data_IF_148327056240
#
_entry.id   IF_148327056240
#
_cell.length_a   1.000
_cell.length_b   1.000
_cell.length_c   1.000
_cell.angle_alpha   90.00
_cell.angle_beta   90.00
_cell.angle_gamma   90.00
#
_symmetry.space_group_name_H-M   'P 1'
#
loop_
_entity.id
_entity.type
_entity.pdbx_description
1 polymer ?
#
# COMPACT_ATOMS: atom_id res chain seq x y z
N UNK A 1 13.94 35.56 5.90
CA UNK A 1 12.48 36.59 4.91
C UNK A 1 11.81 35.17 5.26
N UNK A 2 10.19 35.49 5.70
CA UNK A 2 9.65 34.76 5.67
C UNK A 2 8.91 34.40 4.32
N UNK A 3 8.16 33.16 3.93
CA UNK A 3 7.82 32.67 2.63
C UNK A 3 5.84 32.76 2.88
N UNK A 4 5.88 32.73 4.14
CA UNK A 4 3.98 31.93 4.26
C UNK A 4 3.59 31.08 3.28
N UNK A 5 4.65 29.78 3.37
CA UNK A 5 3.93 28.68 2.38
C UNK A 5 2.73 28.21 2.57
N UNK A 6 2.61 27.65 4.00
CA UNK A 6 1.09 27.36 4.64
C UNK A 6 -0.25 28.40 4.03
N UNK A 7 0.09 29.59 4.17
CA UNK A 7 -1.21 30.62 3.72
C UNK A 7 -0.96 30.98 2.53
N UNK A 8 -0.47 31.22 1.62
CA UNK A 8 -0.30 30.67 -0.22
C UNK A 8 -0.51 29.59 -0.67
N UNK A 9 -0.40 28.56 -0.09
CA UNK A 9 -1.11 27.10 -0.24
C UNK A 9 -2.33 26.57 -0.39
N UNK A 10 -2.64 27.40 0.65
CA UNK A 10 -4.37 27.37 1.52
C UNK A 10 -4.87 28.35 0.24
N UNK A 11 -4.34 29.53 0.04
CA UNK A 11 -4.87 30.27 -0.93
C UNK A 11 -5.45 29.63 -2.39
N UNK A 12 -4.04 29.37 -2.35
CA UNK A 12 -4.37 28.49 -3.95
C UNK A 12 -5.04 27.14 -3.82
N UNK A 13 -4.98 26.38 -3.11
CA UNK A 13 -6.77 25.78 -2.53
C UNK A 13 -7.47 26.03 -3.14
N UNK A 14 -7.72 27.11 -2.29
CA UNK A 14 -9.12 27.81 -1.70
C UNK A 14 -9.78 28.30 -3.53
N UNK A 15 -8.84 28.78 -3.61
CA UNK A 15 -8.47 30.01 -4.89
C UNK A 15 -8.75 29.30 -6.75
N UNK A 16 -8.21 28.40 -6.61
CA UNK A 16 -7.42 27.55 -7.80
C UNK A 16 -6.93 29.08 -8.99
N UNK A 17 -6.25 29.90 -8.18
CA UNK A 17 -5.37 30.43 -8.61
C UNK A 17 -4.08 30.04 -9.10
N UNK A 18 -4.10 30.47 -11.01
CA UNK A 18 -2.96 29.61 -11.16
C UNK A 18 -1.21 30.67 -10.96
N UNK A 19 -1.61 31.73 -10.58
CA UNK A 19 -0.43 32.80 -10.93
C UNK A 19 0.74 32.18 -9.35
N UNK A 20 -0.57 32.14 -8.49
CA UNK A 20 -0.19 31.68 -7.22
C UNK A 20 0.29 30.06 -6.61
N UNK A 21 0.16 29.51 -7.62
CA UNK A 21 0.48 28.07 -7.91
C UNK A 21 1.92 28.22 -8.73
N UNK A 22 1.86 29.00 -10.14
CA UNK A 22 3.17 29.23 -10.43
C UNK A 22 4.33 29.86 -9.83
N UNK A 23 4.13 30.60 -8.31
CA UNK A 23 4.87 31.12 -8.00
C UNK A 23 5.48 30.61 -6.82
N UNK A 24 4.38 29.49 -6.29
CA UNK A 24 4.48 28.48 -5.25
C UNK A 24 5.91 27.67 -5.63
N UNK A 25 5.31 27.22 -6.73
CA UNK A 25 6.00 26.33 -7.92
C UNK A 25 7.61 26.47 -7.98
N UNK A 26 7.62 27.76 -8.18
CA UNK A 26 9.32 28.58 -8.70
C UNK A 26 9.42 28.60 -7.10
N UNK A 27 8.96 29.31 -6.27
CA UNK A 27 9.58 29.31 -4.98
C UNK A 27 10.06 27.95 -4.45
N UNK A 28 9.77 26.64 -4.24
CA UNK A 28 9.69 25.41 -3.88
C UNK A 28 10.97 24.88 -4.88
N UNK A 29 10.68 25.12 -5.88
CA UNK A 29 11.87 24.41 -6.90
C UNK A 29 13.21 24.56 -6.41
N UNK A 30 13.25 26.49 -6.34
CA UNK A 30 14.46 27.49 -5.48
C UNK A 30 14.85 26.68 -4.44
N UNK A 31 14.21 26.22 -3.60
CA UNK A 31 14.38 25.80 -2.25
C UNK A 31 15.03 24.26 -2.32
N UNK A 32 14.13 23.51 -3.19
CA UNK A 32 14.65 22.14 -3.34
C UNK A 32 16.36 22.05 -3.95
N UNK A 33 16.40 22.90 -5.28
CA UNK A 33 18.06 22.94 -5.61
C UNK A 33 18.67 23.57 -4.71
N UNK A 34 18.52 24.49 -3.69
CA UNK A 34 19.45 25.09 -2.24
C UNK A 34 19.52 23.85 -1.30
N UNK A 35 18.83 22.86 -1.46
CA UNK A 35 18.81 21.95 -0.46
C UNK A 35 19.72 20.63 -1.10
N UNK A 36 19.37 20.82 -2.25
CA UNK A 36 20.30 19.69 -2.95
C UNK A 36 21.69 19.98 -2.79
N UNK A 37 22.34 21.48 -3.50
CA UNK A 37 23.51 21.85 -3.69
C UNK A 37 24.34 22.12 -2.27
N UNK A 38 23.83 22.08 -1.34
CA UNK A 38 24.24 22.49 0.10
C UNK A 38 24.22 21.35 1.22
N UNK A 39 23.53 20.12 0.89
CA UNK A 39 22.87 19.14 1.42
C UNK A 39 22.30 19.66 3.28
N UNK A 40 21.52 20.71 3.06
CA UNK A 40 20.82 21.19 3.92
C UNK A 40 19.70 22.33 3.70
N UNK A 41 18.77 22.71 4.10
CA UNK A 41 17.71 23.53 4.01
C UNK A 41 17.79 25.15 4.20
N UNK A 42 17.40 25.88 3.47
CA UNK A 42 17.44 27.39 4.51
C UNK A 42 16.39 27.72 5.53
N UNK A 43 16.47 27.92 6.64
CA UNK A 43 16.53 27.77 7.89
C UNK A 43 14.85 28.12 7.62
N UNK A 44 14.39 29.28 7.42
CA UNK A 44 13.38 30.30 7.06
C UNK A 44 12.17 28.77 6.31
N UNK A 45 12.90 28.35 5.52
CA UNK A 45 12.20 27.52 4.82
C UNK A 45 11.33 26.38 4.92
N UNK A 46 12.85 25.51 5.87
CA UNK A 46 12.99 24.51 6.80
C UNK A 46 11.32 24.18 7.81
N UNK A 47 11.46 25.62 8.45
CA UNK A 47 10.64 25.85 9.30
C UNK A 47 9.02 25.95 8.96
N UNK A 48 9.07 26.31 7.99
CA UNK A 48 7.28 26.61 7.35
C UNK A 48 7.32 25.62 6.73
N UNK A 49 7.90 24.98 6.07
CA UNK A 49 8.15 23.42 5.78
C UNK A 49 7.53 22.27 6.40
N UNK A 50 7.61 22.79 7.70
CA UNK A 50 6.88 21.74 8.87
C UNK A 50 5.69 21.94 9.21
N UNK A 51 5.61 23.17 9.64
CA UNK A 51 3.88 23.86 9.26
C UNK A 51 2.69 23.14 8.13
N UNK A 52 3.39 23.28 6.77
CA UNK A 52 3.12 22.54 5.65
C UNK A 52 2.95 21.36 5.48
N UNK A 53 3.83 20.54 6.07
CA UNK A 53 3.59 19.10 5.83
C UNK A 53 2.42 18.47 6.72
N UNK A 54 2.37 19.12 7.91
CA UNK A 54 1.10 19.14 8.76
C UNK A 54 0.15 18.77 8.41
N UNK A 55 -0.47 19.91 7.54
CA UNK A 55 -1.82 19.80 6.47
C UNK A 55 -1.39 18.44 5.56
N UNK A 56 -0.25 18.44 4.61
CA UNK A 56 -0.33 17.38 3.91
C UNK A 56 -0.62 16.20 4.58
N UNK A 57 0.29 15.97 5.83
CA UNK A 57 -0.18 14.44 6.46
C UNK A 57 -1.58 14.05 7.08
N UNK A 58 -2.16 15.01 6.76
CA UNK A 58 -3.94 14.74 7.20
C UNK A 58 -4.74 13.73 6.95
N UNK A 59 -5.18 12.60 7.19
CA UNK A 59 -5.93 11.63 6.74
C UNK A 59 -6.91 12.29 5.78
N UNK A 60 -7.29 13.10 5.67
CA UNK A 60 -8.59 14.25 5.23
C UNK A 60 -7.92 14.55 3.96
N UNK A 61 -6.67 15.03 3.50
CA UNK A 61 -5.70 15.28 2.46
C UNK A 61 -6.68 14.58 1.18
N UNK A 62 -7.24 15.38 0.14
CA UNK A 62 -7.48 14.98 -1.08
C UNK A 62 -6.93 14.50 -1.99
N UNK A 63 -5.59 15.00 -1.49
CA UNK A 63 -4.60 15.54 -2.51
C UNK A 63 -3.79 15.44 -3.79
N UNK A 64 -4.42 14.41 -4.54
CA UNK A 64 -3.95 14.13 -5.57
C UNK A 64 -4.82 14.70 -7.20
N UNK A 65 -4.68 15.93 -7.11
CA UNK A 65 -4.83 16.04 -8.57
C UNK A 65 -3.86 17.71 -9.09
N UNK A 66 -2.97 17.31 -8.84
CA UNK A 66 -1.75 18.88 -9.34
C UNK A 66 -0.29 18.44 -8.66
N UNK A 67 0.73 18.99 -10.18
CA UNK A 67 2.00 18.94 -10.06
C UNK A 67 2.12 19.61 -8.83
N UNK A 68 1.98 20.64 -8.09
CA UNK A 68 2.16 20.80 -7.00
C UNK A 68 1.76 20.34 -5.47
N UNK A 69 0.81 19.42 -6.00
CA UNK A 69 1.23 18.64 -4.64
C UNK A 69 1.51 17.30 -4.69
N UNK A 70 1.97 16.81 -5.98
CA UNK A 70 2.72 15.60 -5.96
C UNK A 70 4.00 16.37 -5.21
N UNK A 71 4.68 17.11 -5.15
CA UNK A 71 6.12 17.99 -4.85
C UNK A 71 5.60 17.64 -3.53
N UNK A 72 4.73 18.00 -3.01
CA UNK A 72 4.32 18.28 -1.47
C UNK A 72 4.51 17.27 -0.96
N UNK A 73 4.13 15.82 -1.48
CA UNK A 73 4.20 15.09 -1.09
C UNK A 73 6.12 14.00 -0.95
N UNK A 74 6.11 14.13 -2.03
CA UNK A 74 7.77 13.81 -1.87
C UNK A 74 8.58 14.67 -1.05
N UNK A 75 8.13 16.10 -1.08
CA UNK A 75 9.52 16.88 -0.20
C UNK A 75 8.46 16.81 1.55
N UNK A 76 7.92 16.13 1.71
CA UNK A 76 7.61 16.08 3.54
C UNK A 76 7.71 14.64 3.42
N UNK A 77 7.75 13.45 2.69
CA UNK A 77 9.12 12.55 2.72
C UNK A 77 10.47 12.69 3.03
N UNK A 78 10.79 13.62 2.30
CA UNK A 78 12.63 14.48 2.63
C UNK A 78 12.66 15.45 3.75
N UNK A 79 11.26 15.97 4.17
CA UNK A 79 11.72 16.06 5.15
C UNK A 79 11.74 15.25 6.85
N UNK A 80 10.75 14.17 6.51
CA UNK A 80 10.83 12.97 7.72
C UNK A 80 12.31 12.36 7.76
N UNK A 81 12.36 11.68 6.35
CA UNK A 81 14.00 11.06 6.16
C UNK A 81 15.09 12.38 6.86
N UNK A 82 14.60 13.39 6.89
CA UNK A 82 15.90 14.74 7.08
C UNK A 82 16.23 14.31 8.81
N UNK A 83 14.54 14.53 9.23
CA UNK A 83 14.35 14.76 10.98
C UNK A 83 14.22 13.16 11.22
N UNK A 84 14.10 12.23 11.08
CA UNK A 84 14.14 11.26 12.06
C UNK A 84 15.27 9.89 11.99
N UNK A 85 16.23 10.30 10.87
CA UNK A 85 17.02 8.88 10.36
C UNK A 85 18.49 9.63 10.80
N UNK A 86 19.08 10.43 11.56
CA UNK A 86 20.35 11.09 11.55
C UNK A 86 20.87 11.22 10.57
N UNK A 87 19.77 11.94 9.44
CA UNK A 87 20.24 12.70 8.17
C UNK A 87 20.75 11.49 6.85
N UNK A 88 19.87 10.69 6.95
CA UNK A 88 20.44 9.53 5.70
C UNK A 88 20.13 10.17 4.44
N UNK A 89 21.24 11.35 4.15
CA UNK A 89 21.38 12.25 3.14
C UNK A 89 20.74 11.36 2.05
N UNK A 90 21.22 10.02 1.47
CA UNK A 90 21.04 9.53 0.16
C UNK A 90 19.44 9.36 0.35
N UNK A 91 18.97 8.92 1.71
CA UNK A 91 17.50 9.30 1.44
C UNK A 91 16.59 10.52 1.26
N UNK A 92 17.27 11.71 1.78
CA UNK A 92 16.47 12.87 1.57
C UNK A 92 17.01 13.22 0.18
N UNK A 93 18.07 13.20 -0.59
CA UNK A 93 17.99 13.39 -1.57
C UNK A 93 17.47 12.93 -2.80
N UNK A 94 17.02 11.45 -2.50
CA UNK A 94 16.15 10.55 -3.61
C UNK A 94 15.04 11.30 -3.69
N UNK A 95 14.20 11.76 -2.69
CA UNK A 95 12.73 12.47 -2.26
C UNK A 95 13.20 13.89 -2.86
N UNK A 96 14.03 14.43 -2.49
CA UNK A 96 14.52 15.86 -2.63
C UNK A 96 14.39 16.02 -4.81
N UNK A 97 15.14 15.15 -5.05
CA UNK A 97 14.85 14.89 -6.85
C UNK A 97 13.98 14.18 -7.42
N UNK A 98 12.99 13.84 -6.70
CA UNK A 98 11.54 13.29 -7.24
C UNK A 98 10.87 14.40 -7.00
N UNK A 99 10.86 15.40 -5.79
CA UNK A 99 9.83 16.33 -5.71
C UNK A 99 10.55 17.49 -6.63
N UNK A 100 11.61 17.70 -7.09
CA UNK A 100 12.27 18.39 -7.97
C UNK A 100 10.91 18.56 -9.44
N UNK A 101 10.85 17.45 -9.64
CA UNK A 101 10.23 17.09 -10.95
C UNK A 101 8.93 17.11 -11.55
N UNK A 102 8.13 17.35 -10.55
CA UNK A 102 6.49 17.70 -11.03
C UNK A 102 6.80 19.25 -10.99
N UNK A 103 6.98 19.99 -10.30
CA UNK A 103 7.45 21.50 -10.70
C UNK A 103 8.53 22.08 -11.58
N UNK A 104 9.53 20.84 -11.83
CA UNK A 104 9.93 21.05 -13.45
C UNK A 104 9.17 21.31 -14.58
N UNK A 105 8.15 20.13 -14.84
CA UNK A 105 7.31 19.92 -15.34
C UNK A 105 6.02 21.13 -15.44
N UNK A 106 5.99 21.82 -14.37
CA UNK A 106 4.98 22.85 -14.41
C UNK A 106 5.73 24.40 -14.66
N UNK A 107 6.84 24.37 -14.64
CA UNK A 107 7.61 25.76 -14.81
C UNK A 107 7.97 25.76 -16.26
N UNK A 108 8.37 24.36 -17.20
CA UNK A 108 9.21 23.83 -17.91
C UNK A 108 8.97 22.69 -18.59
N UNK A 109 7.60 22.30 -19.08
CA UNK A 109 7.00 20.68 -19.51
C UNK A 109 8.18 20.95 -20.52
N UNK A 110 9.11 21.40 -21.39
CA UNK A 110 9.72 21.27 -22.81
C UNK A 110 11.15 20.41 -22.13
N UNK A 111 11.60 21.01 -21.27
CA UNK A 111 13.32 20.41 -20.67
C UNK A 111 12.21 19.54 -19.95
N UNK A 112 11.37 19.03 -19.07
CA UNK A 112 11.28 18.03 -18.38
C UNK A 112 11.43 16.77 -19.42
N UNK A 113 10.39 17.03 -20.02
CA UNK A 113 10.00 15.76 -21.43
C UNK A 113 11.35 15.67 -21.83
N UNK A 114 11.72 16.50 -22.54
CA UNK A 114 13.22 16.45 -23.21
C UNK A 114 14.23 15.34 -22.00
N UNK A 115 14.23 16.13 -20.37
CA UNK A 115 14.98 14.92 -19.50
C UNK A 115 14.51 13.88 -19.72
N UNK A 116 13.08 13.25 -19.45
CA UNK A 116 12.57 12.03 -19.74
C UNK A 116 12.87 10.93 -20.53
N UNK A 117 13.29 10.87 -21.84
CA UNK A 117 13.62 10.62 -22.55
C UNK A 117 14.80 10.01 -22.75
N UNK A 118 15.55 10.25 -21.71
CA UNK A 118 16.61 10.09 -21.28
C UNK A 118 17.14 8.81 -19.76
N UNK A 119 16.30 9.53 -18.86
CA UNK A 119 15.89 8.90 -17.68
C UNK A 119 14.44 8.97 -16.65
N UNK A 120 13.99 8.38 -16.46
CA UNK A 120 13.25 7.96 -16.24
C UNK A 120 13.23 7.35 -14.79
N UNK A 121 11.72 7.94 -14.10
CA UNK A 121 11.78 7.80 -12.56
C UNK A 121 10.17 7.26 -11.91
N UNK A 122 9.85 7.38 -10.63
CA UNK A 122 8.52 6.79 -10.27
C UNK A 122 7.64 7.74 -10.79
N UNK A 123 8.01 9.10 -9.84
CA UNK A 123 7.09 10.03 -9.97
C UNK A 123 6.50 10.76 -11.54
N UNK A 124 6.91 10.49 -12.61
CA UNK A 124 7.07 10.43 -14.18
C UNK A 124 6.03 9.65 -14.29
N UNK A 125 5.03 8.67 -13.79
CA UNK A 125 3.74 8.18 -14.31
C UNK A 125 2.67 9.33 -13.56
N UNK A 126 2.39 9.42 -12.61
CA UNK A 126 2.05 10.48 -12.08
C UNK A 126 1.55 11.79 -12.84
N UNK A 127 3.17 12.36 -12.90
CA UNK A 127 3.49 13.73 -13.48
C UNK A 127 2.72 13.52 -15.18
N UNK A 128 3.33 12.32 -15.60
CA UNK A 128 2.28 11.93 -17.23
C UNK A 128 1.07 12.32 -17.69
N UNK A 129 0.28 11.15 -16.16
CA UNK A 129 -1.14 11.34 -16.22
C UNK A 129 -1.89 12.52 -15.48
N UNK A 130 -1.15 13.36 -15.49
CA UNK A 130 -1.65 14.90 -15.24
C UNK A 130 -1.50 15.91 -16.24
N UNK A 131 -0.22 16.06 -17.11
CA UNK A 131 0.65 17.00 -18.20
C UNK A 131 0.06 16.43 -19.37
N UNK A 132 -0.76 15.02 -19.63
CA UNK A 132 -0.77 13.97 -20.96
C UNK A 132 0.49 14.03 -21.81
N UNK A 133 -0.41 14.04 -23.04
CA UNK A 133 0.46 14.09 -24.32
C UNK A 133 1.66 12.65 -24.72
N UNK A 134 2.69 12.88 -25.10
CA UNK A 134 3.45 11.52 -25.65
C UNK A 134 4.08 11.13 -24.36
N UNK A 135 3.57 9.58 -23.67
CA UNK A 135 4.52 9.16 -22.74
C UNK A 135 5.59 8.44 -23.67
N UNK A 136 6.93 8.71 -22.60
CA UNK A 136 8.10 8.14 -22.90
C UNK A 136 8.00 6.66 -22.98
N UNK A 137 7.08 6.11 -23.30
CA UNK A 137 7.08 4.32 -23.26
C UNK A 137 8.81 3.36 -23.13
N UNK A 138 9.68 3.86 -24.36
CA UNK A 138 10.75 3.15 -23.93
C UNK A 138 11.98 3.32 -23.26
N UNK A 139 11.79 4.58 -22.19
CA UNK A 139 12.28 4.64 -21.08
C UNK A 139 12.23 4.37 -19.93
N UNK A 140 10.19 4.30 -19.93
CA UNK A 140 9.81 4.00 -18.47
C UNK A 140 9.78 2.17 -18.45
N UNK A 141 9.90 1.78 -19.72
CA UNK A 141 9.82 -0.05 -19.95
C UNK A 141 11.15 -0.32 -19.44
N UNK A 142 12.18 0.58 -19.65
CA UNK A 142 13.63 0.24 -19.25
C UNK A 142 13.71 0.52 -17.86
N UNK A 143 13.33 1.55 -17.23
CA UNK A 143 13.16 1.59 -15.80
C UNK A 143 12.52 0.66 -14.78
N UNK A 144 11.02 0.34 -15.14
CA UNK A 144 10.34 -1.11 -14.59
C UNK A 144 11.19 -2.58 -15.19
N UNK A 145 12.00 -2.53 -15.94
CA UNK A 145 12.77 -4.06 -16.02
C UNK A 145 14.49 -3.55 -15.45
N UNK A 146 14.48 -2.41 -15.03
CA UNK A 146 15.43 -2.77 -14.10
C UNK A 146 15.63 -2.36 -13.02
N UNK A 147 14.81 -2.08 -12.37
CA UNK A 147 14.90 -1.23 -11.20
C UNK A 147 13.98 -2.44 -10.42
N UNK A 148 15.01 -3.08 -9.07
CA UNK A 148 14.64 -3.82 -7.85
C UNK A 148 13.60 -3.77 -7.03
N UNK A 149 13.05 -1.93 -7.18
CA UNK A 149 11.90 -1.60 -6.48
C UNK A 149 11.50 -0.65 -7.09
N UNK A 150 10.18 -0.76 -7.69
CA UNK A 150 9.20 0.32 -8.03
C UNK A 150 8.13 0.03 -7.46
N UNK A 151 6.82 0.68 -7.06
CA UNK A 151 5.41 0.46 -6.80
C UNK A 151 4.89 -0.53 -7.62
N UNK A 152 4.72 -1.28 -7.03
CA UNK A 152 4.01 -2.80 -8.01
C UNK A 152 2.31 -2.32 -8.37
N UNK A 153 2.03 -1.73 -7.76
CA UNK A 153 0.53 -1.20 -8.76
C UNK A 153 0.32 -0.07 -9.35
N UNK A 154 1.25 0.72 -9.58
CA UNK A 154 1.69 1.82 -10.26
C UNK A 154 2.54 1.12 -11.85
N UNK A 155 3.18 -0.01 -11.22
CA UNK A 155 4.24 -0.58 -12.91
C UNK A 155 3.04 -1.49 -13.42
N UNK A 156 1.91 -2.59 -12.66
CA UNK A 156 0.83 -3.12 -13.30
C UNK A 156 -0.23 -2.04 -13.80
N UNK A 157 -0.27 -0.89 -13.29
CA UNK A 157 -1.50 -0.14 -13.97
C UNK A 157 -0.57 0.23 -15.55
N UNK A 158 0.60 0.63 -15.72
CA UNK A 158 0.85 0.89 -16.77
C UNK A 158 1.13 -0.15 -17.64
N UNK A 159 1.41 -1.29 -17.31
CA UNK A 159 1.07 -2.58 -17.97
C UNK A 159 -0.36 -2.46 -19.01
N UNK A 160 -1.10 -2.19 -17.99
CA UNK A 160 -2.59 -2.52 -18.44
C UNK A 160 -2.85 -1.16 -19.64
N UNK A 161 -1.52 -0.52 -19.72
CA UNK A 161 -1.81 0.75 -20.85
C UNK A 161 -1.34 0.16 -22.28
N UNK A 162 -0.20 -0.90 -21.97
CA UNK A 162 0.23 -1.20 -23.24
C UNK A 162 -0.62 -2.19 -24.60
N UNK A 163 -0.47 -1.68 -25.30
CA UNK A 163 -0.68 -2.42 -26.61
C UNK A 163 -0.11 -3.86 -26.82
N UNK A 164 1.12 -4.43 -26.61
CA UNK A 164 2.09 -5.44 -27.10
C UNK A 164 1.97 -6.46 -26.49
N UNK A 165 1.38 -7.64 -26.48
CA UNK A 165 1.22 -9.05 -25.55
C UNK A 165 2.56 -9.03 -25.54
N UNK A 166 3.54 -9.38 -26.26
CA UNK A 166 5.00 -10.15 -26.09
C UNK A 166 5.95 -8.91 -25.24
N UNK A 167 5.78 -7.83 -25.22
CA UNK A 167 6.50 -6.80 -24.80
C UNK A 167 6.03 -6.76 -23.30
N UNK A 168 4.80 -6.96 -22.76
CA UNK A 168 4.28 -6.67 -21.35
C UNK A 168 4.94 -8.29 -20.78
N UNK A 169 4.57 -9.44 -21.31
CA UNK A 169 5.20 -10.67 -20.71
C UNK A 169 7.13 -10.55 -20.73
N UNK A 170 7.27 -9.98 -21.52
CA UNK A 170 9.04 -9.66 -21.88
C UNK A 170 9.15 -8.79 -20.37
N UNK A 171 8.51 -8.02 -19.69
CA UNK A 171 8.36 -6.88 -18.62
C UNK A 171 7.90 -7.64 -17.34
N UNK A 172 6.94 -8.46 -17.36
CA UNK A 172 6.64 -9.27 -16.37
C UNK A 172 7.79 -10.26 -16.24
N UNK A 173 8.39 -11.00 -16.68
CA UNK A 173 9.25 -11.92 -16.66
C UNK A 173 10.41 -10.82 -16.09
N UNK A 174 10.96 -9.86 -16.55
CA UNK A 174 12.01 -9.37 -15.59
C UNK A 174 11.74 -8.77 -14.50
N UNK A 175 10.29 -8.52 -14.34
CA UNK A 175 9.85 -7.61 -13.15
C UNK A 175 9.98 -9.55 -11.96
N UNK A 176 9.62 -10.55 -12.18
CA UNK A 176 9.55 -11.30 -11.67
C UNK A 176 11.21 -12.09 -11.03
N UNK A 177 12.06 -11.75 -12.22
CA UNK A 177 13.38 -11.90 -11.69
C UNK A 177 14.34 -11.32 -10.82
N UNK A 178 13.86 -10.32 -11.12
CA UNK A 178 14.85 -8.77 -10.54
C UNK A 178 14.05 -8.65 -8.76
N UNK A 179 12.91 -8.93 -8.90
CA UNK A 179 12.18 -8.57 -7.71
C UNK A 179 12.80 -9.20 -6.39
N UNK A 180 12.59 -8.51 -5.24
CA UNK A 180 13.41 -9.52 -4.38
C UNK A 180 12.07 -10.30 -2.97
N UNK A 181 11.59 -9.58 -2.77
CA UNK A 181 10.15 -9.68 -2.02
C UNK A 181 9.52 -10.76 -2.52
N UNK A 182 9.31 -12.22 -1.83
CA UNK A 182 8.46 -12.89 -2.43
C UNK A 182 6.86 -12.37 -2.45
N UNK A 183 6.44 -11.83 -1.96
CA UNK A 183 4.84 -11.48 -1.55
C UNK A 183 4.73 -10.53 -3.07
N UNK A 184 5.47 -9.56 -3.93
CA UNK A 184 5.32 -9.33 -5.10
C UNK A 184 5.75 -10.21 -6.13
N UNK A 185 6.37 -10.88 -6.65
CA UNK A 185 6.14 -12.23 -6.98
C UNK A 185 5.13 -12.66 -6.73
N UNK A 186 4.28 -12.72 -5.59
CA UNK A 186 2.70 -13.74 -6.32
C UNK A 186 2.49 -12.43 -6.06
N UNK A 187 2.00 -11.13 -6.38
CA UNK A 187 1.57 -9.75 -6.81
C UNK A 187 1.21 -10.18 -8.59
N UNK A 188 2.77 -10.38 -8.85
CA UNK A 188 2.68 -10.62 -10.45
C UNK A 188 2.38 -11.92 -10.79
N UNK A 189 2.71 -12.80 -10.04
CA UNK A 189 2.08 -14.37 -10.41
C UNK A 189 0.62 -14.07 -10.80
N UNK A 190 -0.46 -13.30 -9.35
CA UNK A 190 -1.74 -12.87 -9.28
C UNK A 190 -2.27 -12.55 -10.98
N UNK A 191 -1.18 -11.44 -11.03
CA UNK A 191 -1.24 -10.44 -12.49
C UNK A 191 -2.16 -11.46 -13.51
N UNK A 192 -0.39 -11.99 -13.57
CA UNK A 192 -0.49 -13.03 -15.14
C UNK A 192 -1.49 -13.95 -15.24
N UNK A 193 -1.40 -14.46 -14.27
CA UNK A 193 -3.22 -15.53 -14.12
C UNK A 193 -4.16 -14.71 -14.86
N UNK A 194 -4.62 -13.76 -14.15
CA UNK A 194 -5.86 -13.26 -14.13
C UNK A 194 -5.56 -12.58 -15.82
N UNK A 195 -4.42 -12.04 -16.17
CA UNK A 195 -4.58 -10.60 -17.30
C UNK A 195 -4.21 -11.75 -19.07
N UNK A 196 -3.85 -12.90 -18.66
CA UNK A 196 -3.02 -13.66 -19.46
C UNK A 196 -3.50 -15.05 -19.36
N UNK A 197 -4.95 -15.51 -19.08
CA UNK A 197 -5.22 -17.12 -18.70
C UNK A 197 -4.10 -17.95 -19.33
N UNK A 198 -4.76 -18.14 -21.07
CA UNK A 198 -4.26 -18.87 -21.99
C UNK A 198 -2.75 -18.98 -22.16
N UNK A 199 -1.78 -18.18 -21.33
CA UNK A 199 -0.57 -18.22 -21.23
C UNK A 199 0.07 -18.82 -20.07
N UNK A 200 -0.71 -18.99 -19.33
CA UNK A 200 -0.81 -20.09 -17.71
C UNK A 200 -1.46 -21.26 -17.80
N UNK A 201 -2.36 -21.65 -18.72
CA UNK A 201 -2.41 -23.13 -19.23
C UNK A 201 -1.49 -23.56 -20.33
N UNK A 202 -0.99 -22.52 -20.97
CA UNK A 202 0.12 -23.27 -21.58
C UNK A 202 1.68 -23.60 -21.03
N UNK A 203 1.71 -22.45 -20.57
CA UNK A 203 2.78 -22.84 -19.08
C UNK A 203 3.05 -23.70 -18.46
N UNK A 204 1.91 -23.80 -17.64
CA UNK A 204 1.88 -25.29 -16.65
C UNK A 204 1.46 -27.09 -17.62
N UNK A 205 1.47 -26.67 -18.81
CA UNK A 205 0.91 -28.09 -19.99
C UNK A 205 2.27 -28.11 -20.56
N UNK A 206 3.72 -27.11 -20.21
CA UNK A 206 4.92 -27.15 -20.45
C UNK A 206 4.98 -26.52 -22.26
N UNK A 207 3.95 -26.46 -22.79
CA UNK A 207 4.53 -25.87 -23.71
C UNK A 207 4.84 -24.47 -24.09
N UNK A 208 5.68 -23.79 -25.37
CA UNK A 208 5.93 -22.51 -25.45
C UNK A 208 4.71 -21.61 -24.86
N UNK A 209 4.53 -21.09 -23.90
CA UNK A 209 4.08 -19.90 -23.45
C UNK A 209 4.31 -18.24 -23.57
N UNK A 210 5.79 -18.44 -24.38
CA UNK A 210 6.63 -16.92 -24.60
C UNK A 210 6.97 -16.36 -23.30
N UNK A 211 6.80 -17.12 -22.28
CA UNK A 211 6.88 -16.33 -20.87
C UNK A 211 8.08 -17.63 -20.54
N UNK A 212 9.16 -16.96 -19.29
CA UNK A 212 9.49 -17.82 -18.26
C UNK A 212 9.50 -17.36 -16.93
N UNK A 213 8.64 -18.57 -15.95
CA UNK A 213 8.63 -18.26 -14.20
C UNK A 213 10.11 -18.41 -13.67
N UNK A 214 10.32 -17.36 -13.07
CA UNK A 214 11.35 -17.23 -12.34
C UNK A 214 11.37 -18.84 -11.37
N UNK A 215 12.82 -19.37 -10.77
CA UNK A 215 12.60 -20.71 -10.30
C UNK A 215 12.80 -20.26 -8.84
N UNK A 216 12.30 -19.04 -8.25
CA UNK A 216 12.13 -18.84 -6.96
C UNK A 216 10.22 -18.94 -6.40
N UNK A 217 9.84 -19.22 -7.53
CA UNK A 217 8.58 -19.86 -7.61
C UNK A 217 8.09 -21.37 -7.60
N UNK A 218 8.31 -22.05 -6.80
CA UNK A 218 8.17 -23.25 -6.99
C UNK A 218 7.07 -23.56 -8.00
N UNK A 219 6.94 -24.86 -8.83
CA UNK A 219 6.08 -25.33 -9.80
C UNK A 219 4.97 -25.53 -9.57
N UNK A 220 4.77 -26.21 -7.88
CA UNK A 220 3.68 -26.62 -7.61
C UNK A 220 3.09 -25.20 -6.71
N UNK A 221 3.78 -24.75 -5.99
CA UNK A 221 3.06 -23.68 -6.15
C UNK A 221 2.03 -22.73 -7.18
N UNK A 222 2.67 -22.71 -8.44
CA UNK A 222 2.22 -22.15 -9.45
C UNK A 222 1.07 -22.60 -10.03
N UNK A 223 0.84 -24.16 -9.28
CA UNK A 223 -0.24 -24.88 -10.22
C UNK A 223 -1.19 -24.54 -9.52
N UNK A 224 -0.61 -24.77 -7.69
CA UNK A 224 -1.84 -24.67 -6.79
C UNK A 224 -2.75 -23.29 -6.66
N UNK A 225 -1.91 -22.15 -7.21
CA UNK A 225 -2.45 -20.81 -7.53
C UNK A 225 -3.29 -20.77 -8.50
N UNK A 226 -3.17 -21.70 -9.44
CA UNK A 226 -3.89 -21.76 -10.69
C UNK A 226 -4.96 -22.49 -10.57
N UNK A 227 -4.92 -23.32 -9.46
CA UNK A 227 -6.50 -24.58 -10.21
C UNK A 227 -7.23 -23.98 -8.72
N UNK A 228 -6.74 -23.13 -7.78
CA UNK A 228 -7.13 -22.27 -6.53
C UNK A 228 -7.97 -21.29 -7.65
N UNK A 229 -7.66 -20.62 -8.25
CA UNK A 229 -8.18 -19.91 -9.19
C UNK A 229 -8.28 -20.09 -10.09
N UNK A 230 -8.88 -20.76 -10.80
CA UNK A 230 -9.76 -21.55 -12.19
C UNK A 230 -10.83 -20.39 -12.63
N UNK A 231 -12.13 -20.91 -11.27
CA UNK A 231 -13.11 -20.51 -11.67
C UNK A 231 -13.11 -18.71 -11.53
N UNK A 232 -12.68 -18.45 -11.24
CA UNK A 232 -12.30 -16.93 -10.84
C UNK A 232 -11.55 -16.38 -12.12
N UNK A 233 -10.68 -16.74 -12.63
CA UNK A 233 -9.47 -16.49 -13.38
C UNK A 233 -11.32 -16.77 -15.15
N UNK A 234 -11.47 -17.42 -15.14
CA UNK A 234 -12.12 -18.15 -16.26
C UNK A 234 -13.48 -18.05 -16.74
N UNK A 235 -14.42 -17.27 -15.23
CA UNK A 235 -15.74 -16.94 -14.67
C UNK A 235 -15.87 -15.74 -14.42
N UNK A 236 -14.77 -14.97 -13.92
CA UNK A 236 -14.90 -13.83 -13.10
C UNK A 236 -15.89 -14.37 -11.56
N UNK A 237 -15.86 -15.23 -11.07
CA UNK A 237 -16.04 -15.80 -9.61
C UNK A 237 -15.88 -16.99 -8.82
N UNK A 238 -15.14 -16.26 -7.60
CA UNK A 238 -14.46 -17.11 -6.95
C UNK A 238 -15.10 -18.11 -6.55
N UNK A 239 -15.45 -19.80 -6.67
CA UNK A 239 -15.46 -20.36 -6.53
C UNK A 239 -15.39 -20.82 -4.78
N UNK A 240 -16.32 -21.22 -3.97
CA UNK A 240 -16.12 -21.65 -2.31
C UNK A 240 -14.88 -23.38 -2.65
N UNK A 241 -15.60 -23.33 -3.37
CA UNK A 241 -14.43 -25.11 -3.55
C UNK A 241 -13.24 -24.72 -3.63
N UNK A 242 -12.42 -23.07 -4.04
CA UNK A 242 -11.47 -22.87 -3.91
C UNK A 242 -10.47 -24.04 -2.66
N UNK A 243 -10.87 -23.64 -1.35
CA UNK A 243 -10.14 -23.69 -0.23
C UNK A 243 -10.44 -25.21 -0.23
N UNK A 244 -10.61 -26.60 -0.58
CA UNK A 244 -10.56 -27.76 -0.75
C UNK A 244 -9.14 -28.10 -1.57
N UNK A 245 -9.25 -27.26 -2.48
CA UNK A 245 -8.19 -26.96 -3.61
C UNK A 245 -6.59 -26.70 -3.05
N UNK A 246 -6.86 -26.13 -1.59
CA UNK A 246 -5.56 -25.30 -1.38
C UNK A 246 -4.80 -26.75 -0.63
N UNK A 247 -3.01 -26.59 -1.36
CA UNK A 247 -2.21 -27.57 -0.80
C UNK A 247 -2.06 -26.98 0.38
N UNK A 248 -1.99 -27.40 2.05
CA UNK A 248 -1.24 -27.14 3.03
C UNK A 248 -0.05 -26.62 3.16
N UNK A 249 0.63 -26.60 2.27
CA UNK A 249 2.30 -26.31 2.43
C UNK A 249 2.35 -25.22 1.40
N UNK A 250 1.04 -25.06 0.54
CA UNK A 250 1.55 -23.34 -0.14
C UNK A 250 0.11 -22.78 0.32
N UNK A 251 -0.50 -22.53 1.35
CA UNK A 251 -1.77 -22.40 2.09
C UNK A 251 -1.54 -20.58 1.83
N UNK A 252 -0.59 -20.08 2.26
CA UNK A 252 -0.17 -18.98 2.55
C UNK A 252 0.01 -17.82 1.15
N UNK A 253 0.40 -18.55 0.44
CA UNK A 253 1.15 -18.09 -1.03
C UNK A 253 0.22 -17.81 -1.49
N UNK A 254 -0.87 -18.91 -1.72
CA UNK A 254 -1.99 -18.97 -2.49
C UNK A 254 -3.39 -18.47 -1.64
N UNK A 255 -3.17 -17.84 -0.62
CA UNK A 255 -4.39 -16.82 0.21
C UNK A 255 -3.63 -15.46 -0.54
N UNK A 256 -2.51 -15.12 -0.99
CA UNK A 256 -2.01 -14.17 -0.68
C UNK A 256 -2.10 -13.56 -2.55
N UNK A 257 -1.85 -14.66 -3.15
CA UNK A 257 -1.86 -14.30 -4.62
C UNK A 257 -3.80 -14.50 -4.72
N UNK A 258 -4.49 -15.12 -4.06
CA UNK A 258 -6.19 -14.80 -3.84
C UNK A 258 -6.81 -13.22 -3.82
N UNK A 259 -6.08 -12.87 -2.73
CA UNK A 259 -6.31 -11.48 -2.25
C UNK A 259 -5.34 -10.36 -3.32
N UNK A 260 -4.50 -10.42 -3.90
CA UNK A 260 -3.80 -9.90 -5.17
C UNK A 260 -4.54 -10.16 -6.11
N UNK A 261 -5.40 -10.99 -6.69
CA UNK A 261 -6.35 -10.86 -7.82
C UNK A 261 -7.63 -9.92 -7.31
N UNK A 262 -7.95 -10.42 -6.28
CA UNK A 262 -8.99 -9.24 -5.71
C UNK A 262 -8.88 -7.80 -5.83
N UNK A 263 -7.45 -7.58 -5.49
CA UNK A 263 -7.21 -6.26 -5.36
C UNK A 263 -7.16 -5.77 -6.62
N UNK A 264 -6.61 -6.84 -7.63
CA UNK A 264 -6.13 -6.55 -9.17
C UNK A 264 -7.74 -6.01 -9.87
N UNK A 265 -8.54 -7.15 -9.37
CA UNK A 265 -9.76 -7.07 -10.05
C UNK A 265 -10.72 -5.91 -9.88
N UNK A 266 -10.63 -5.31 -8.59
CA UNK A 266 -11.98 -4.97 -7.81
C UNK A 266 -13.31 -5.52 -7.97
N UNK A 267 -13.44 -6.49 -7.90
CA UNK A 267 -14.25 -6.98 -7.90
C UNK A 267 -15.35 -6.90 -6.68
N UNK A 268 -16.34 -7.21 -6.82
CA UNK A 268 -17.31 -7.12 -5.59
C UNK A 268 -16.94 -8.29 -4.61
N UNK A 269 -16.91 -8.23 -3.23
CA UNK A 269 -16.49 -9.25 -2.41
C UNK A 269 -17.93 -9.84 -2.50
N UNK A 270 -17.88 -11.34 -2.93
CA UNK A 270 -18.12 -12.37 -2.54
C UNK A 270 -18.36 -13.09 -0.98
N UNK A 271 -19.18 -14.19 -0.95
CA UNK A 271 -18.85 -14.88 -0.08
C UNK A 271 -17.80 -15.97 0.05
N UNK A 272 -16.93 -16.16 -0.89
CA UNK A 272 -15.34 -16.91 -1.14
C UNK A 272 -14.11 -15.68 -0.97
N UNK A 273 -14.28 -14.61 -1.09
CA UNK A 273 -13.57 -13.49 -1.14
C UNK A 273 -13.74 -13.32 0.75
N UNK A 274 -14.63 -13.21 1.21
CA UNK A 274 -14.96 -13.18 2.45
C UNK A 274 -14.25 -14.17 3.06
N UNK A 275 -14.37 -15.47 3.05
CA UNK A 275 -13.32 -16.53 3.28
C UNK A 275 -12.32 -16.60 3.03
N UNK A 276 -11.69 -15.94 1.91
CA UNK A 276 -10.44 -15.58 2.01
C UNK A 276 -9.66 -14.58 2.72
N UNK A 277 -10.36 -13.96 2.72
CA UNK A 277 -10.12 -12.55 4.14
C UNK A 277 -10.11 -13.29 5.17
N UNK A 278 -10.94 -14.04 6.14
CA UNK A 278 -11.36 -14.44 7.09
C UNK A 278 -9.80 -15.16 7.25
N UNK A 279 -9.89 -16.42 6.41
CA UNK A 279 -8.58 -17.45 6.43
C UNK A 279 -7.39 -16.60 6.41
N UNK A 280 -6.84 -15.59 5.61
CA UNK A 280 -5.70 -14.61 5.55
C UNK A 280 -6.30 -13.43 7.30
N UNK A 281 -6.49 -12.96 7.72
CA UNK A 281 -6.88 -12.86 9.04
C UNK A 281 -6.43 -13.80 10.35
N UNK A 282 -7.03 -14.88 10.47
CA UNK A 282 -6.53 -15.64 10.98
C UNK A 282 -5.25 -16.64 10.66
N UNK A 283 -4.42 -16.30 9.35
CA UNK A 283 -3.00 -16.40 9.56
C UNK A 283 -2.01 -15.39 9.69
N UNK A 284 -1.39 -15.39 10.85
CA UNK A 284 -0.47 -14.22 11.03
C UNK A 284 1.26 -14.83 10.56
N UNK A 285 1.23 -15.18 8.95
CA UNK A 285 1.88 -15.75 8.37
C UNK A 285 3.15 -14.81 8.54
N UNK A 286 4.33 -14.78 8.92
CA UNK A 286 5.40 -14.39 9.30
C UNK A 286 6.22 -13.62 8.22
N UNK A 287 7.12 -12.61 7.29
CA UNK A 287 7.69 -12.41 6.33
C UNK A 287 9.02 -11.49 6.91
N UNK A 288 10.09 -11.85 6.94
CA UNK A 288 11.00 -11.14 7.38
C UNK A 288 11.58 -10.38 5.91
N UNK A 289 11.27 -9.33 5.69
CA UNK A 289 11.57 -8.28 4.90
C UNK A 289 13.30 -7.45 5.10
N UNK A 290 14.52 -7.73 4.26
CA UNK A 290 15.73 -7.23 4.82
C UNK A 290 15.77 -6.36 3.95
N UNK A 291 15.91 -5.12 4.50
CA UNK A 291 16.14 -3.82 4.23
C UNK A 291 17.49 -3.47 4.58
N UNK A 292 18.47 -2.59 3.77
CA UNK A 292 20.03 -1.73 4.65
C UNK A 292 19.14 -1.44 5.99
N UNK A 293 18.79 -0.53 6.02
CA UNK A 293 18.07 -0.42 7.48
C UNK A 293 17.75 -1.12 8.65
N UNK A 294 17.40 -2.68 7.94
CA UNK A 294 17.28 -3.65 9.23
C UNK A 294 16.30 -4.99 8.62
N UNK A 295 16.00 -5.32 9.89
CA UNK A 295 14.96 -6.98 9.58
C UNK A 295 13.58 -6.49 9.57
N UNK A 296 13.09 -6.07 8.70
CA UNK A 296 11.24 -5.32 9.23
C UNK A 296 10.60 -6.92 8.96
N UNK A 297 9.34 -7.27 10.16
CA UNK A 297 8.89 -8.41 10.35
C UNK A 297 7.28 -8.36 10.17
N UNK A 298 6.91 -8.23 8.71
CA UNK A 298 5.62 -8.11 7.99
C UNK A 298 4.43 -9.28 8.42
N UNK A 299 3.44 -9.14 7.85
CA UNK A 299 2.47 -10.06 8.36
C UNK A 299 1.50 -10.18 6.96
N UNK A 300 1.98 -10.26 6.10
CA UNK A 300 1.74 -9.95 4.51
C UNK A 300 0.07 -10.16 4.04
N UNK A 301 -0.67 -11.54 4.79
CA UNK A 301 -1.60 -11.60 4.82
C UNK A 301 -2.76 -10.52 5.33
N UNK A 302 -2.06 -10.46 6.60
CA UNK A 302 -3.30 -9.83 7.63
C UNK A 302 -2.90 -7.83 7.22
N UNK A 303 -1.69 -8.03 7.04
CA UNK A 303 -1.67 -5.80 6.44
C UNK A 303 -2.44 -6.31 5.15
N UNK A 304 -2.34 -6.96 3.78
CA UNK A 304 -3.18 -7.04 2.78
C UNK A 304 -4.83 -7.06 3.42
N UNK A 305 -5.04 -7.94 4.06
CA UNK A 305 -6.67 -7.89 4.81
C UNK A 305 -6.99 -6.72 5.08
N UNK A 306 -6.36 -5.87 5.85
CA UNK A 306 -6.40 -4.98 6.37
C UNK A 306 -6.81 -3.59 5.35
N UNK A 307 -5.76 -3.56 4.93
CA UNK A 307 -6.23 -3.04 2.92
C UNK A 307 -7.04 -3.14 2.62
N UNK A 308 -7.61 -3.70 2.21
CA UNK A 308 -8.80 -4.45 1.54
C UNK A 308 -10.00 -3.47 2.03
N UNK A 309 -9.90 -4.22 3.69
CA UNK A 309 -11.42 -3.86 4.15
C UNK A 309 -11.27 -2.40 4.94
N UNK A 310 -10.48 -1.58 4.96
CA UNK A 310 -9.87 -0.16 5.11
C UNK A 310 -10.69 0.77 3.80
N UNK A 311 -10.52 0.05 2.41
CA UNK A 311 -11.35 0.55 1.28
C UNK A 311 -12.68 0.21 1.07
N UNK A 312 -13.30 -0.40 1.82
CA UNK A 312 -14.93 -0.52 1.91
C UNK A 312 -15.65 0.66 2.94
N UNK A 313 -16.83 0.95 1.86
CA UNK A 313 -17.54 1.81 2.69
C UNK A 313 -18.10 1.24 4.19
N UNK A 314 -18.52 2.32 4.84
CA UNK A 314 -19.07 1.85 6.11
C UNK A 314 -20.04 0.74 6.26
N UNK A 315 -20.92 0.40 5.32
CA UNK A 315 -22.11 0.19 4.59
C UNK A 315 -21.39 -1.45 4.57
N UNK A 316 -20.69 -1.59 3.87
CA UNK A 316 -20.10 -2.89 3.23
C UNK A 316 -19.40 -3.52 4.56
N UNK A 317 -19.23 -2.41 4.83
CA UNK A 317 -17.99 -3.21 6.42
C UNK A 317 -18.53 -3.50 7.02
N UNK A 318 -20.04 -3.24 7.29
CA UNK A 318 -21.33 -3.38 8.64
C UNK A 318 -21.26 -5.13 8.12
N UNK A 319 -21.72 -5.40 6.82
CA UNK A 319 -22.08 -6.10 6.15
C UNK A 319 -21.44 -7.21 6.16
N UNK A 320 -20.14 -7.43 5.92
CA UNK A 320 -18.83 -8.31 5.83
C UNK A 320 -18.61 -8.78 7.46
N UNK A 321 -18.10 -7.61 8.38
CA UNK A 321 -18.32 -7.99 9.81
C UNK A 321 -19.46 -8.77 10.56
N UNK A 322 -20.90 -8.40 9.96
CA UNK A 322 -21.94 -9.20 10.88
C UNK A 322 -22.23 -10.72 10.84
N UNK A 323 -21.87 -11.30 9.04
CA UNK A 323 -21.92 -12.67 8.61
C UNK A 323 -20.55 -13.27 8.37
N UNK A 324 -19.56 -12.53 9.08
CA UNK A 324 -17.72 -12.98 9.14
C UNK A 324 -17.41 -13.52 10.48
N UNK A 325 -16.17 -14.24 10.38
CA UNK A 325 -15.96 -14.52 11.66
C UNK A 325 -14.30 -13.51 12.05
N UNK A 326 -14.48 -12.97 10.83
CA UNK A 326 -12.97 -11.72 10.95
C UNK A 326 -13.08 -11.04 12.33
N UNK A 327 -13.90 -10.41 12.66
CA UNK A 327 -13.56 -9.86 14.36
C UNK A 327 -13.09 -11.08 15.15
N UNK A 328 -13.83 -12.21 15.11
CA UNK A 328 -13.57 -13.32 15.95
C UNK A 328 -11.72 -14.09 15.68
N UNK A 329 -11.24 -13.88 14.80
CA UNK A 329 -10.19 -14.11 14.29
C UNK A 329 -9.32 -13.48 14.64
N UNK A 330 -9.08 -11.86 14.33
CA UNK A 330 -9.14 -10.66 14.96
C UNK A 330 -8.67 -10.52 16.23
N UNK A 331 -9.46 -10.72 17.36
CA UNK A 331 -9.26 -10.92 18.45
C UNK A 331 -8.62 -12.49 19.25
N UNK A 332 -8.92 -13.63 19.07
CA UNK A 332 -7.83 -14.93 19.05
C UNK A 332 -6.79 -14.69 18.62
N UNK A 333 -6.58 -13.83 17.70
CA UNK A 333 -4.56 -13.61 17.24
C UNK A 333 -4.28 -12.54 18.19
N UNK A 334 -4.84 -11.73 18.86
CA UNK A 334 -3.68 -10.49 19.39
C UNK A 334 -2.44 -10.53 19.83
N UNK A 335 -2.10 -11.84 20.13
CA UNK A 335 -1.02 -12.53 20.66
C UNK A 335 0.03 -12.42 19.77
N UNK A 336 -0.22 -13.02 18.21
CA UNK A 336 0.72 -13.28 17.27
C UNK A 336 0.97 -11.86 15.93
N UNK A 337 -0.36 -11.01 16.39
CA UNK A 337 -0.01 -10.04 15.07
C UNK A 337 1.18 -9.37 15.62
N UNK A 338 1.98 -8.39 13.94
CA UNK A 338 3.03 -7.70 14.25
C UNK A 338 2.58 -6.44 15.22
N UNK A 339 3.55 -5.58 14.64
CA UNK A 339 3.25 -3.69 16.00
C UNK A 339 2.15 -3.40 14.62
N UNK A 340 2.55 -3.10 13.24
CA UNK A 340 2.32 -2.95 12.50
C UNK A 340 0.75 -3.77 11.93
N UNK A 341 0.72 -5.28 11.82
CA UNK A 341 -0.70 -5.78 11.17
C UNK A 341 -1.86 -5.39 12.52
N UNK A 342 -1.57 -5.28 13.81
CA UNK A 342 -2.80 -5.08 14.37
C UNK A 342 -3.29 -4.02 14.59
N UNK A 343 -2.30 -2.83 14.43
CA UNK A 343 -2.85 -1.08 14.45
C UNK A 343 -3.65 -0.62 13.05
N UNK A 344 -3.16 -1.86 11.58
CA UNK A 344 -3.84 -1.98 10.40
C UNK A 344 -5.19 -2.08 10.63
N UNK A 345 -5.11 -3.49 11.16
CA UNK A 345 -6.48 -4.48 11.22
C UNK A 345 -7.58 -3.30 12.20
N UNK A 346 -6.91 -2.89 13.36
CA UNK A 346 -7.70 -1.97 14.37
C UNK A 346 -7.75 -0.87 14.06
N UNK A 347 -7.66 0.10 13.41
CA UNK A 347 -8.10 1.15 12.26
C UNK A 347 -9.30 0.86 11.40
N UNK A 348 -8.98 -0.18 10.81
CA UNK A 348 -10.00 -0.61 9.63
C UNK A 348 -11.40 -1.36 10.75
N UNK A 349 -10.66 -2.33 11.29
CA UNK A 349 -12.22 -2.75 12.24
C UNK A 349 -13.12 -2.27 13.33
N UNK A 350 -12.63 -0.96 13.90
CA UNK A 350 -13.13 -0.15 14.64
C UNK A 350 -13.78 1.11 14.38
N UNK A 351 -13.98 0.99 12.78
CA UNK A 351 -14.98 1.79 11.99
C UNK A 351 -16.44 1.41 12.15
N UNK A 352 -16.93 -0.10 12.76
CA UNK A 352 -18.14 -0.04 12.63
C UNK A 352 -18.31 -0.48 14.27
N UNK A 353 -17.81 0.41 14.92
CA UNK A 353 -18.32 0.41 16.47
C UNK A 353 -19.17 -0.53 17.30
N UNK A 354 -20.50 -0.61 16.72
CA UNK A 354 -21.44 -1.62 17.77
C UNK A 354 -21.07 -2.79 17.60
N UNK A 355 -20.26 -3.52 16.29
CA UNK A 355 -20.18 -4.56 15.95
C UNK A 355 -18.67 -5.22 17.05
N UNK A 356 -17.81 -4.03 16.71
CA UNK A 356 -16.35 -4.65 17.50
C UNK A 356 -16.79 -4.58 19.02
N UNK A 357 -17.37 -3.35 19.58
CA UNK A 357 -17.55 -3.76 21.01
C UNK A 357 -18.59 -4.63 21.53
N UNK A 358 -19.20 -5.37 20.31
CA UNK A 358 -19.88 -6.68 21.52
C UNK A 358 -19.06 -8.08 21.47
N UNK A 359 -17.89 -7.72 20.24
CA UNK A 359 -17.10 -8.99 20.24
C UNK A 359 -15.70 -8.34 21.25
N UNK A 360 -15.04 -7.41 21.14
CA UNK A 360 -14.40 -7.04 22.68
C UNK A 360 -15.71 -7.22 23.89
N UNK A 361 -16.59 -7.17 24.20
CA UNK A 361 -17.19 -7.57 25.22
C UNK A 361 -17.07 -8.87 25.73
N UNK A 362 -17.55 -9.51 24.75
CA UNK A 362 -17.37 -10.92 25.13
C UNK A 362 -16.22 -11.30 24.31
N UNK A 363 -15.39 -11.07 24.14
CA UNK A 363 -13.02 -11.57 24.72
C UNK A 363 -13.00 -11.24 26.12
N UNK A 364 -13.25 -9.89 26.44
CA UNK A 364 -13.00 -9.58 27.98
C UNK A 364 -13.60 -10.21 28.73
N UNK A 365 -14.59 -11.06 28.53
CA UNK A 365 -15.23 -11.72 29.30
C UNK A 365 -14.24 -13.17 29.17
N UNK A 366 -14.04 -13.56 28.12
CA UNK A 366 -12.90 -15.17 28.05
C UNK A 366 -11.29 -14.42 28.51
N UNK A 367 -11.02 -13.12 28.78
CA UNK A 367 -9.80 -12.93 28.84
C UNK A 367 -9.72 -13.12 30.49
N UNK A 368 -10.58 -13.77 31.33
CA UNK A 368 -10.11 -14.10 33.22
C UNK A 368 -9.55 -15.05 32.76
N UNK A 369 -9.18 -15.58 31.51
CA UNK A 369 -8.46 -17.16 31.76
C UNK A 369 -6.39 -16.79 30.93
N UNK A 370 -6.40 -15.33 30.89
CA UNK A 370 -5.27 -15.49 29.80
C UNK A 370 -4.45 -14.79 30.86
N UNK A 371 -3.22 -15.30 30.82
CA UNK A 371 -2.24 -14.48 31.59
C UNK A 371 -0.95 -13.94 30.49
N UNK A 372 -1.31 -13.46 29.71
CA UNK A 372 -0.50 -13.03 28.45
C UNK A 372 -0.45 -11.14 28.72
N UNK A 373 0.37 -10.83 29.53
CA UNK A 373 0.47 -9.07 29.31
C UNK A 373 0.29 -8.71 27.49
N UNK A 374 0.73 -9.16 26.88
CA UNK A 374 0.81 -8.28 25.30
C UNK A 374 -0.79 -8.44 24.85
N UNK A 375 -1.21 -9.33 25.18
CA UNK A 375 -2.95 -9.53 25.08
C UNK A 375 -3.65 -8.51 25.65
N UNK A 376 -3.54 -8.94 26.90
CA UNK A 376 -4.04 -7.47 27.78
C UNK A 376 -3.68 -5.51 27.30
N UNK A 377 -2.44 -5.66 26.85
CA UNK A 377 -2.08 -4.63 26.64
C UNK A 377 -2.62 -4.21 24.84
N UNK A 378 -3.11 -5.40 24.45
CA UNK A 378 -3.65 -4.81 22.95
C UNK A 378 -5.40 -4.91 23.32
N UNK A 379 -5.81 -5.65 23.74
CA UNK A 379 -7.28 -5.31 24.49
C UNK A 379 -7.60 -4.12 25.07
N UNK A 380 -6.51 -3.15 25.83
CA UNK A 380 -6.56 -1.86 26.03
C UNK A 380 -6.31 -1.45 24.80
N UNK A 381 -5.80 -1.40 24.22
CA UNK A 381 -5.87 -0.65 22.53
C UNK A 381 -6.88 -0.22 21.97
N UNK A 382 -7.79 -1.70 21.97
CA UNK A 382 -8.87 -2.04 20.94
C UNK A 382 -10.25 -0.86 21.82
N UNK A 383 -9.83 -1.17 23.21
CA UNK A 383 -10.90 -0.42 24.00
C UNK A 383 -10.57 1.24 23.88
N UNK A 384 -9.35 1.68 23.33
CA UNK A 384 -9.22 2.95 23.58
C UNK A 384 -9.70 3.38 22.19
N UNK A 385 -9.18 2.68 20.93
CA UNK A 385 -9.56 2.76 19.62
C UNK A 385 -11.18 3.75 19.22
N UNK A 386 -12.19 2.87 20.36
CA UNK A 386 -13.57 3.15 20.31
C UNK A 386 -14.06 4.24 21.54
N UNK A 387 -13.23 5.03 22.10
CA UNK A 387 -13.37 6.26 23.25
C UNK A 387 -13.65 5.38 24.46
N UNK A 388 -13.31 4.17 24.63
CA UNK A 388 -13.25 3.27 26.03
C UNK A 388 -12.24 2.83 26.72
N UNK A 389 -12.32 2.62 28.09
CA UNK A 389 -11.64 2.24 29.28
C UNK A 389 -11.83 0.55 29.48
N UNK A 390 -10.60 -0.24 29.52
CA UNK A 390 -10.95 -1.23 30.47
C UNK A 390 -10.44 -1.24 31.62
N UNK A 391 -11.76 -1.50 32.63
CA UNK A 391 -11.20 -1.68 34.11
C UNK A 391 -11.93 -2.76 34.46
N UNK A 392 -11.17 -2.99 36.23
CA UNK A 392 -11.35 -4.62 36.83
C UNK A 392 -11.93 -4.25 37.87
N UNK A 393 -13.48 -4.53 37.71
CA UNK A 393 -14.37 -4.92 38.71
C UNK A 393 -14.59 -5.73 39.60
N UNK A 394 -14.65 -5.87 41.01
CA UNK A 394 -14.86 -7.62 41.39
C UNK A 394 -14.08 -8.37 40.60
N UNK A 395 -12.68 -8.40 40.33
CA UNK A 395 -12.30 -9.23 39.33
C UNK A 395 -12.72 -9.50 37.69
N UNK A 396 -13.66 -8.59 37.09
CA UNK A 396 -13.92 -8.68 36.00
C UNK A 396 -13.67 -7.94 34.87
N UNK A 397 -13.23 -7.64 34.07
CA UNK A 397 -13.17 -6.93 33.33
C UNK A 397 -14.45 -5.88 32.83
N UNK A 398 -14.11 -4.78 32.75
CA UNK A 398 -15.80 -4.19 32.53
C UNK A 398 -15.41 -2.96 31.54
N UNK A 399 -15.86 -2.54 30.15
CA UNK A 399 -15.55 -1.27 29.54
C UNK A 399 -16.37 -0.23 30.39
N UNK A 400 -15.71 1.18 30.49
CA UNK A 400 -16.32 2.34 30.92
C UNK A 400 -15.77 3.02 29.56
N UNK A 401 -16.77 4.45 29.22
CA UNK A 401 -16.63 5.34 28.99
C UNK A 401 -15.39 5.97 29.00
N UNK A 402 -14.36 6.51 28.45
CA UNK A 402 -13.37 7.39 28.82
C UNK A 402 -13.71 8.94 29.40
N UNK A 403 -13.69 9.25 30.07
CA UNK A 403 -13.87 10.30 31.02
C UNK A 403 -12.67 11.76 30.21
N UNK A 404 -13.52 12.28 29.25
CA UNK A 404 -12.78 13.44 28.94
C UNK A 404 -12.08 14.28 29.87
N UNK A 405 -11.08 14.09 30.21
CA UNK A 405 -10.59 15.23 31.12
C UNK A 405 -9.99 16.50 30.08
#
# INVERSE_FOLDING_TARGET
MKYQLLAQYRAYKEGKDQQTEEHLSGLIYRQILFWLENGAPDENFYLELIELASEIDDPFFTGERGLLDLCLLELTEALHSYRDLNGNQDVTEFYLKEAKLPLLARLDESSYRLQKNLEFNEIDFPIFEIIGGSFPHETAQNFIREKEWVDIWLALRYLDSLEDEGQVLNILERMMDIRKPLPESLILLAYLMMTRPEVMDQYLRGEDAGITITDRLHPDLIQNAYDCSYDFVWNGELALSYIDSIDPDWKNEVLFCLLSMFEISQCQLSPAWVQAIEESVRNPWPYDERLESGVFRHQPLVEFSASILALLSEEELFDVLETSRILIYFFENLGTYTGQAFEDMLEGLCRVEGLFLQELEFQLEQLMNSSKARVQKRMQRCARAIGREVIFRDGRPTLIDQETT
#
